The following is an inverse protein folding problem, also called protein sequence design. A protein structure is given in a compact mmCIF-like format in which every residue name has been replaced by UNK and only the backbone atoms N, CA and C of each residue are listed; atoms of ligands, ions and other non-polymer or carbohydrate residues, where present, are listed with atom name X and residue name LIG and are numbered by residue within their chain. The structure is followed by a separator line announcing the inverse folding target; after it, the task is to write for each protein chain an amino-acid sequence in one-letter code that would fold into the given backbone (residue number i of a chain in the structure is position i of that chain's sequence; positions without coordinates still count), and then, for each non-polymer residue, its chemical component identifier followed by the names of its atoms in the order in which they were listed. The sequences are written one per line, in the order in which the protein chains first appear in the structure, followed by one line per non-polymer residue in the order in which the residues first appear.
data_IF_860652666264
#
_entry.id   IF_860652666264
#
_cell.length_a   1.000
_cell.length_b   1.000
_cell.length_c   1.000
_cell.angle_alpha   90.00
_cell.angle_beta   90.00
_cell.angle_gamma   90.00
#
_symmetry.space_group_name_H-M   'P 1'
#
loop_
_entity.id
_entity.type
_entity.pdbx_description
1 polymer ?
#
# COMPACT_ATOMS: atom_id res chain seq x y z
N UNK A 1 49.97 52.51 21.39
CA UNK A 1 48.99 52.45 20.79
C UNK A 1 48.43 50.73 20.08
N UNK A 2 47.70 50.21 20.79
CA UNK A 2 47.02 49.06 20.42
C UNK A 2 45.89 49.09 19.54
N UNK A 3 46.05 48.35 18.60
CA UNK A 3 45.24 48.75 17.67
C UNK A 3 44.19 46.82 17.79
N UNK A 4 43.50 46.68 18.57
CA UNK A 4 42.41 45.45 18.57
C UNK A 4 41.91 45.46 17.47
N UNK A 5 42.72 44.51 16.82
CA UNK A 5 41.86 43.67 15.23
C UNK A 5 40.76 43.48 15.87
N UNK A 6 39.36 43.52 15.71
CA UNK A 6 38.31 43.07 15.74
C UNK A 6 38.10 41.66 14.34
N UNK A 7 38.58 40.61 15.21
CA UNK A 7 38.01 39.41 13.83
C UNK A 7 36.56 39.22 14.21
N UNK A 8 36.42 39.82 13.27
CA UNK A 8 34.95 38.93 12.75
C UNK A 8 34.90 38.35 12.25
N UNK A 9 34.35 37.01 13.12
CA UNK A 9 34.44 35.23 12.85
C UNK A 9 33.04 35.94 12.17
N UNK A 10 32.53 35.82 10.91
CA UNK A 10 31.86 35.45 9.85
C UNK A 10 31.60 33.79 10.53
N UNK A 11 29.99 33.71 10.87
CA UNK A 11 30.02 32.02 11.08
C UNK A 11 28.89 31.83 10.28
N UNK A 12 29.39 31.69 8.91
CA UNK A 12 28.79 31.13 7.84
C UNK A 12 28.10 30.11 8.18
N UNK A 13 27.00 30.49 9.00
CA UNK A 13 25.96 29.15 9.41
C UNK A 13 25.66 28.70 8.03
N UNK A 14 25.87 27.72 7.07
CA UNK A 14 25.45 26.87 6.23
C UNK A 14 24.59 26.03 6.94
N UNK A 15 23.34 26.69 6.78
CA UNK A 15 22.00 26.34 7.05
C UNK A 15 22.20 25.24 5.55
N UNK A 16 22.71 23.95 5.75
CA UNK A 16 22.19 22.94 5.11
C UNK A 16 20.67 23.17 4.47
N UNK A 17 20.18 23.43 4.39
CA UNK A 17 19.02 23.41 3.58
C UNK A 17 18.80 21.86 2.94
N UNK A 18 18.68 21.11 3.70
CA UNK A 18 17.97 19.58 3.16
C UNK A 18 16.88 20.10 2.58
N UNK A 19 17.04 20.17 1.51
CA UNK A 19 15.26 20.24 0.79
C UNK A 19 15.52 18.61 0.31
N UNK A 20 14.98 17.84 1.19
CA UNK A 20 14.81 16.53 1.38
C UNK A 20 14.10 16.88 -0.02
N UNK A 21 14.39 16.82 -1.16
CA UNK A 21 13.81 15.98 -2.42
C UNK A 21 12.68 14.67 -1.87
N UNK A 22 11.41 14.81 -1.82
CA UNK A 22 10.81 13.75 -1.22
C UNK A 22 10.82 12.97 -2.96
N UNK A 23 11.53 12.00 -2.67
CA UNK A 23 11.13 10.90 -3.55
C UNK A 23 10.15 10.44 -3.76
N UNK A 24 9.19 10.65 -4.88
CA UNK A 24 8.19 10.74 -5.51
C UNK A 24 7.85 9.21 -4.59
N UNK A 25 6.93 8.65 -4.17
CA UNK A 25 6.98 7.41 -3.18
C UNK A 25 6.34 6.73 -4.74
N UNK A 26 6.32 5.59 -5.61
CA UNK A 26 5.09 4.97 -5.61
C UNK A 26 3.85 4.95 -5.78
N UNK A 27 3.07 5.86 -6.50
CA UNK A 27 1.69 5.91 -6.98
C UNK A 27 0.92 4.67 -7.20
N UNK A 28 0.17 4.36 -5.84
CA UNK A 28 -0.63 3.05 -5.92
C UNK A 28 -2.41 3.83 -6.98
N UNK A 29 -2.22 2.71 -7.40
CA UNK A 29 -3.22 3.17 -8.51
C UNK A 29 -4.89 3.51 -7.91
N UNK A 30 -4.85 4.48 -7.98
CA UNK A 30 -6.65 4.91 -7.27
C UNK A 30 -7.47 4.15 -8.30
N UNK A 31 -7.14 3.11 -9.22
CA UNK A 31 -8.05 2.06 -9.46
C UNK A 31 -8.98 1.46 -8.50
N UNK A 32 -10.17 0.68 -9.07
CA UNK A 32 -10.80 0.15 -8.18
C UNK A 32 -10.12 -0.93 -7.39
N UNK A 33 -10.12 -1.03 -6.50
CA UNK A 33 -9.61 -1.97 -5.19
C UNK A 33 -11.08 -2.50 -4.81
N UNK A 34 -11.30 -3.90 -5.11
CA UNK A 34 -12.00 -4.88 -5.22
C UNK A 34 -12.06 -5.53 -4.08
N UNK A 35 -13.01 -6.02 -2.70
CA UNK A 35 -12.83 -7.04 -2.03
C UNK A 35 -13.99 -8.47 -2.48
N UNK A 36 -13.52 -9.54 -3.33
CA UNK A 36 -14.26 -10.73 -3.13
C UNK A 36 -14.22 -11.78 -2.68
N UNK A 37 -14.73 -12.44 -2.39
CA UNK A 37 -14.74 -13.87 -1.78
C UNK A 37 -15.80 -15.10 -2.78
N UNK A 38 -15.43 -16.08 -2.62
CA UNK A 38 -15.85 -17.32 -3.25
C UNK A 38 -17.16 -17.83 -2.11
N UNK A 39 -18.20 -18.04 -2.44
CA UNK A 39 -19.02 -18.50 -1.42
C UNK A 39 -18.95 -20.19 -1.47
N UNK A 40 -19.02 -20.73 -0.21
CA UNK A 40 -19.54 -22.37 -0.10
C UNK A 40 -20.51 -22.79 -0.29
N UNK A 41 -20.75 -23.77 -0.57
CA UNK A 41 -22.60 -24.24 -1.78
C UNK A 41 -23.25 -24.35 0.01
N UNK A 42 -22.94 -24.42 1.46
CA UNK A 42 -23.78 -23.96 2.17
C UNK A 42 -23.34 -22.22 2.85
N UNK A 43 -23.29 -21.12 1.89
CA UNK A 43 -23.41 -20.10 2.69
C UNK A 43 -22.41 -19.39 3.08
N UNK A 44 -21.56 -20.04 3.14
CA UNK A 44 -20.34 -19.71 4.01
C UNK A 44 -19.36 -18.86 3.06
N UNK A 45 -18.83 -18.02 3.73
CA UNK A 45 -16.93 -17.90 2.69
C UNK A 45 -16.05 -19.07 2.59
N UNK A 46 -15.63 -19.61 1.60
CA UNK A 46 -14.53 -20.11 1.22
C UNK A 46 -13.57 -19.11 1.33
N UNK A 47 -12.65 -20.06 1.35
CA UNK A 47 -10.77 -19.71 1.48
C UNK A 47 -10.73 -18.44 0.95
N UNK A 48 -11.44 -17.91 -0.08
CA UNK A 48 -10.51 -17.16 -1.78
C UNK A 48 -11.21 -15.58 -1.09
N UNK A 49 -11.01 -15.34 -0.11
CA UNK A 49 -11.55 -13.54 0.13
C UNK A 49 -9.74 -12.99 -0.18
N UNK A 50 -10.15 -12.14 -1.05
CA UNK A 50 -9.13 -11.29 -2.19
C UNK A 50 -9.78 -10.09 -2.54
N UNK A 51 -8.36 -8.90 -2.49
CA UNK A 51 -8.11 -8.11 -3.05
C UNK A 51 -7.66 -7.76 -4.14
N UNK A 52 -8.62 -7.21 -5.00
CA UNK A 52 -8.16 -6.88 -6.44
C UNK A 52 -7.86 -5.33 -6.33
N UNK A 53 -6.58 -5.17 -7.08
CA UNK A 53 -6.14 -3.62 -7.35
C UNK A 53 -4.86 -3.33 -8.24
N UNK A 54 -5.00 -2.18 -8.78
CA UNK A 54 -4.35 -2.26 -9.91
C UNK A 54 -3.29 -0.89 -9.49
N UNK A 55 -1.87 -1.02 -9.85
CA UNK A 55 -0.71 -0.09 -9.32
C UNK A 55 -0.80 0.69 -10.52
N UNK A 56 0.27 1.79 -10.43
CA UNK A 56 0.54 3.07 -11.65
C UNK A 56 1.13 2.38 -12.44
N UNK A 57 2.02 1.78 -11.47
CA UNK A 57 3.62 1.27 -12.21
C UNK A 57 3.84 0.10 -11.41
N UNK A 58 4.47 -1.08 -12.35
CA UNK A 58 5.24 -2.37 -11.75
C UNK A 58 5.83 -2.29 -10.50
N UNK A 59 5.82 -3.23 -9.56
CA UNK A 59 6.75 -3.20 -8.72
C UNK A 59 6.74 -4.96 -8.24
N UNK A 60 7.31 -5.12 -7.84
CA UNK A 60 7.94 -6.74 -7.25
C UNK A 60 7.03 -7.24 -6.58
N UNK A 61 6.27 -8.35 -6.65
CA UNK A 61 5.43 -8.94 -5.55
C UNK A 61 5.99 -8.61 -4.16
N UNK A 62 7.05 -9.02 -3.77
CA UNK A 62 7.25 -8.73 -2.65
C UNK A 62 7.59 -7.03 -2.06
N UNK A 63 7.33 -6.41 -2.99
CA UNK A 63 7.40 -4.75 -2.50
C UNK A 63 6.03 -4.52 -2.41
N UNK A 64 4.66 -5.21 -2.54
CA UNK A 64 3.82 -5.33 -1.95
C UNK A 64 3.10 -5.70 -1.19
N UNK A 65 2.51 -5.04 0.39
CA UNK A 65 1.97 -5.82 1.02
C UNK A 65 1.11 -5.35 1.29
N UNK A 66 -0.35 -6.12 1.47
CA UNK A 66 -1.73 -6.30 1.85
C UNK A 66 -2.30 -6.25 2.79
N UNK A 67 -3.24 -5.73 3.54
CA UNK A 67 -3.62 -6.07 5.13
C UNK A 67 -5.45 -6.46 4.66
N UNK A 68 -6.03 -7.37 5.00
CA UNK A 68 -7.76 -7.01 5.15
C UNK A 68 -7.59 -7.18 6.30
N UNK A 69 -8.84 -5.84 6.89
CA UNK A 69 -8.73 -6.13 8.07
C UNK A 69 -7.31 -6.51 9.32
N UNK A 70 -6.78 -6.24 8.75
CA UNK A 70 -5.50 -6.23 10.05
C UNK A 70 -4.37 -7.63 9.13
N UNK A 71 -4.97 -8.52 8.58
CA UNK A 71 -4.63 -9.69 8.30
C UNK A 71 -3.97 -9.61 7.19
N UNK A 72 -2.68 -10.29 7.24
CA UNK A 72 -1.78 -10.00 6.43
C UNK A 72 -2.56 -10.96 5.25
N UNK A 73 -2.32 -10.73 3.83
CA UNK A 73 -2.73 -10.98 2.50
C UNK A 73 -1.22 -11.37 1.63
N UNK A 74 -1.39 -12.71 1.00
CA UNK A 74 -0.31 -13.08 -0.23
C UNK A 74 -0.82 -12.40 -1.23
N UNK A 75 0.44 -11.78 -1.44
CA UNK A 75 0.00 -10.69 -2.80
C UNK A 75 0.94 -11.60 -4.40
N UNK A 76 0.53 -11.73 -5.39
CA UNK A 76 0.19 -11.80 -6.41
C UNK A 76 0.67 -11.07 -7.71
N UNK A 77 1.14 -10.80 -8.57
CA UNK A 77 0.64 -10.36 -9.97
C UNK A 77 -0.05 -10.85 -10.69
N UNK A 78 -0.51 -10.89 -11.04
CA UNK A 78 -1.79 -11.36 -12.34
C UNK A 78 -2.27 -11.34 -13.39
N UNK A 79 -2.06 -11.84 -14.72
CA UNK A 79 -2.89 -11.75 -16.00
C UNK A 79 -1.36 -11.27 -16.88
N UNK A 80 -2.01 -10.50 -17.81
CA UNK A 80 -1.09 -9.89 -19.08
C UNK A 80 -0.89 -8.06 -18.60
N UNK A 81 -1.88 -7.64 -17.28
CA UNK A 81 -1.16 -6.48 -17.08
C UNK A 81 -0.21 -6.44 -15.88
N UNK A 82 0.37 -6.00 -16.11
CA UNK A 82 1.75 -5.33 -15.61
C UNK A 82 1.56 -4.87 -14.38
N UNK A 83 0.31 -4.40 -13.95
CA UNK A 83 0.01 -3.45 -12.70
C UNK A 83 -1.58 -4.11 -12.08
N UNK A 84 -1.75 -5.28 -12.44
CA UNK A 84 -2.56 -5.99 -11.68
C UNK A 84 -2.13 -7.03 -10.49
N UNK A 85 -2.81 -6.84 -9.49
CA UNK A 85 -2.21 -7.55 -7.94
C UNK A 85 -3.62 -8.09 -7.47
N UNK A 86 -3.18 -9.33 -6.89
CA UNK A 86 -4.48 -9.76 -5.97
C UNK A 86 -3.76 -10.40 -4.77
N UNK A 87 -4.16 -9.71 -3.26
CA UNK A 87 -4.40 -9.70 -2.28
C UNK A 87 -5.13 -11.30 -2.37
N UNK A 88 -4.46 -12.53 -1.39
CA UNK A 88 -5.26 -13.43 -0.86
C UNK A 88 -5.03 -13.49 0.50
N UNK A 89 -6.39 -13.75 1.21
CA UNK A 89 -6.47 -14.36 2.64
C UNK A 89 -5.87 -15.95 2.56
N UNK A 90 -5.22 -16.09 3.45
CA UNK A 90 -5.44 -17.46 4.16
C UNK A 90 -5.93 -18.34 4.74
N UNK A 91 -6.50 -18.95 3.97
CA UNK A 91 -8.00 -20.10 4.39
C UNK A 91 -8.48 -19.54 5.82
N UNK A 92 -7.31 -19.73 6.68
CA UNK A 92 -7.95 -19.82 8.63
C UNK A 92 -8.82 -18.24 8.71
N UNK A 93 -8.79 -17.48 7.94
CA UNK A 93 -9.11 -16.12 8.27
C UNK A 93 -10.36 -15.98 7.44
N UNK A 94 -11.55 -15.95 8.02
CA UNK A 94 -13.08 -15.78 8.12
C UNK A 94 -13.54 -14.03 7.88
N UNK A 95 -13.93 -14.05 6.71
CA UNK A 95 -15.00 -12.40 6.98
C UNK A 95 -16.03 -12.60 6.41
N UNK A 96 -17.09 -12.10 6.36
CA UNK A 96 -18.30 -11.91 6.41
C UNK A 96 -18.88 -11.37 5.19
N UNK A 97 -19.93 -11.73 4.14
CA UNK A 97 -20.25 -11.37 3.71
C UNK A 97 -21.42 -10.03 3.84
N UNK A 98 -21.36 -8.96 2.95
CA UNK A 98 -22.25 -7.72 3.32
C UNK A 98 -21.37 -6.95 4.31
N UNK A 99 -20.48 -7.10 4.97
CA UNK A 99 -19.66 -6.63 6.39
C UNK A 99 -18.38 -5.75 5.20
N UNK A 100 -17.99 -4.49 6.02
CA UNK A 100 -17.25 -3.69 5.82
C UNK A 100 -15.85 -4.02 6.43
N UNK A 101 -14.77 -4.17 5.52
CA UNK A 101 -13.35 -4.11 5.96
C UNK A 101 -12.33 -3.10 5.47
N UNK A 102 -11.62 -2.75 6.01
CA UNK A 102 -10.14 -2.04 5.76
C UNK A 102 -9.34 -2.72 4.70
N UNK A 103 -9.10 -2.45 3.84
CA UNK A 103 -8.17 -2.58 2.94
C UNK A 103 -7.02 -1.68 3.17
N UNK A 104 -5.74 -1.98 3.75
CA UNK A 104 -4.44 -1.63 3.07
C UNK A 104 -3.63 -1.86 2.67
N UNK A 105 -3.03 -1.16 1.49
CA UNK A 105 -1.71 -1.65 0.51
C UNK A 105 -0.66 -0.64 0.43
N UNK A 106 0.35 -1.10 0.67
CA UNK A 106 1.72 -0.68 0.53
C UNK A 106 2.05 -1.06 -0.71
N UNK A 107 3.08 -0.22 -1.37
CA UNK A 107 4.12 -0.62 -2.24
C UNK A 107 5.16 0.27 -2.11
N UNK A 108 6.22 -0.60 -2.25
CA UNK A 108 7.83 -0.09 -2.29
C UNK A 108 8.48 -0.19 -3.33
N UNK A 109 9.41 1.06 -3.79
CA UNK A 109 10.13 0.75 -4.62
C UNK A 109 11.57 1.53 -4.25
N UNK A 110 12.71 1.78 -5.30
CA UNK A 110 13.71 2.13 -4.78
C UNK A 110 13.66 3.58 -4.34
N UNK A 111 12.69 4.67 -4.69
CA UNK A 111 12.15 5.51 -3.94
C UNK A 111 11.82 6.21 -2.87
N UNK A 112 11.27 5.01 -2.30
CA UNK A 112 10.61 4.96 -1.48
C UNK A 112 9.09 3.81 -1.38
N UNK A 113 7.83 4.00 -0.34
CA UNK A 113 6.96 3.47 -0.24
C UNK A 113 5.58 4.36 -0.12
N UNK A 114 4.88 4.08 -0.81
CA UNK A 114 3.28 4.18 -0.49
C UNK A 114 2.09 3.90 0.13
N UNK A 115 1.51 4.39 1.17
CA UNK A 115 0.27 3.74 1.27
C UNK A 115 -0.69 3.93 1.09
N UNK A 116 -1.92 3.16 0.60
CA UNK A 116 -3.20 3.47 0.64
C UNK A 116 -4.30 2.65 1.30
N UNK A 117 -5.27 3.00 1.80
CA UNK A 117 -6.23 2.47 2.87
C UNK A 117 -7.45 3.01 2.41
N UNK A 118 -8.22 1.48 2.32
CA UNK A 118 -9.95 1.76 1.35
C UNK A 118 -11.05 1.16 2.49
N UNK A 119 -12.11 1.34 2.46
CA UNK A 119 -13.08 0.44 3.72
C UNK A 119 -13.41 0.22 2.07
N UNK A 120 -13.75 -1.10 2.25
CA UNK A 120 -14.32 -1.83 1.24
C UNK A 120 -15.29 -2.64 2.01
N UNK A 121 -16.60 -2.81 1.49
CA UNK A 121 -17.62 -4.09 1.54
C UNK A 121 -17.57 -5.51 0.67
N UNK A 122 -17.29 -6.75 1.56
CA UNK A 122 -17.43 -7.91 0.62
C UNK A 122 -18.60 -7.87 0.69
N UNK A 123 -18.81 -7.78 -0.82
CA UNK A 123 -20.28 -8.21 -1.80
C UNK A 123 -20.75 -9.42 -1.30
N UNK A 124 -22.26 -9.39 -0.92
CA UNK A 124 -22.89 -10.76 -0.92
C UNK A 124 -23.16 -11.25 -2.28
N UNK A 125 -22.94 -12.67 -2.46
CA UNK A 125 -22.79 -13.35 -3.93
C UNK A 125 -24.30 -13.37 -4.00
N UNK A 126 -24.85 -12.90 -5.29
CA UNK A 126 -25.99 -12.89 -6.08
C UNK A 126 -26.43 -14.49 -6.29
N UNK A 127 -27.23 -14.26 -5.93
CA UNK A 127 -28.05 -15.84 -5.63
C UNK A 127 -28.71 -15.87 -7.39
#
# INVERSE_FOLDING_TARGET
MRRLAAVLAVTVVFGACFVATALAAPQLALGTINLSGTPTGNGNLDKDVAANFFLTKRVLGKQVHVTIDGHAAGVRHVGASTRFYVGKLPSSIRLAFGKRYRVVIRACDKTGCSRTVRDKTLPKPSL
#
